data_IF_637184161391
#
_entry.id   IF_637184161391
#
_cell.length_a   1.000
_cell.length_b   1.000
_cell.length_c   1.000
_cell.angle_alpha   90.00
_cell.angle_beta   90.00
_cell.angle_gamma   90.00
#
_symmetry.space_group_name_H-M   'P 1'
#
loop_
_entity.id
_entity.type
_entity.pdbx_description
1 polymer ?
#
# COMPACT_ATOMS: atom_id res chain seq x y z
N UNK A 1 -9.03 -15.45 -12.39
CA UNK A 1 -9.23 -15.38 -11.00
C UNK A 1 -10.24 -15.67 -10.63
N UNK A 2 -10.44 -16.25 -8.89
CA UNK A 2 -11.17 -16.72 -7.82
C UNK A 2 -10.99 -16.16 -6.59
N UNK A 3 -11.51 -15.10 -5.66
CA UNK A 3 -12.76 -15.22 -6.10
C UNK A 3 -13.40 -14.04 -6.71
N UNK A 4 -12.83 -13.06 -7.60
CA UNK A 4 -13.35 -12.10 -8.31
C UNK A 4 -14.56 -12.82 -9.26
N UNK A 5 -14.58 -13.70 -9.75
CA UNK A 5 -16.12 -13.84 -10.56
C UNK A 5 -17.05 -14.25 -9.37
N UNK A 6 -17.26 -14.29 -8.14
CA UNK A 6 -18.63 -13.82 -7.17
C UNK A 6 -19.29 -12.98 -6.85
N UNK A 7 -18.53 -11.55 -7.65
CA UNK A 7 -18.90 -10.60 -7.47
C UNK A 7 -18.26 -9.30 -6.47
N UNK A 8 -18.75 -8.09 -6.33
CA UNK A 8 -18.00 -7.42 -5.88
C UNK A 8 -17.49 -7.14 -4.24
N UNK A 9 -18.78 -7.55 -3.52
CA UNK A 9 -19.23 -7.61 -1.92
C UNK A 9 -18.07 -8.90 -1.64
N UNK A 10 -17.06 -8.60 -1.02
CA UNK A 10 -15.98 -9.03 -0.37
C UNK A 10 -16.43 -9.43 0.85
N UNK A 11 -17.59 -9.64 1.75
CA UNK A 11 -17.86 -9.93 2.88
C UNK A 11 -18.59 -11.48 2.86
N UNK A 12 -18.86 -11.92 1.58
CA UNK A 12 -19.23 -12.94 1.20
C UNK A 12 -18.47 -14.10 0.67
N UNK A 13 -17.10 -13.60 -0.07
CA UNK A 13 -16.43 -14.62 -0.34
C UNK A 13 -15.96 -15.83 0.62
N UNK A 14 -15.67 -16.24 -0.14
CA UNK A 14 -15.20 -17.85 0.98
C UNK A 14 -13.78 -17.83 0.86
N UNK A 15 -13.32 -16.76 1.41
CA UNK A 15 -12.06 -17.14 1.89
C UNK A 15 -11.39 -17.96 3.04
N UNK A 16 -12.17 -18.19 3.96
CA UNK A 16 -11.72 -19.51 4.91
C UNK A 16 -11.78 -20.45 4.43
N UNK A 17 -12.29 -20.94 2.98
CA UNK A 17 -12.43 -22.20 2.49
C UNK A 17 -11.11 -22.53 1.49
N UNK A 18 -10.50 -21.23 1.00
CA UNK A 18 -9.52 -20.89 0.19
C UNK A 18 -8.54 -21.01 1.04
N UNK A 19 -8.45 -20.90 2.16
CA UNK A 19 -7.16 -21.02 3.12
C UNK A 19 -7.13 -22.23 3.72
N UNK A 20 -7.99 -23.30 3.64
CA UNK A 20 -8.06 -24.80 4.25
C UNK A 20 -7.83 -25.43 3.12
N UNK A 21 -8.10 -24.99 1.89
CA UNK A 21 -8.12 -25.48 0.53
C UNK A 21 -6.23 -25.38 0.12
N UNK A 22 -5.36 -24.79 0.57
CA UNK A 22 -4.60 -24.39 0.74
C UNK A 22 -3.87 -23.59 -0.34
N UNK A 23 -4.68 -22.50 -0.88
CA UNK A 23 -4.55 -21.44 -1.71
C UNK A 23 -3.62 -20.38 -0.91
N UNK A 24 -2.19 -19.94 -1.92
CA UNK A 24 -0.95 -19.34 -1.49
C UNK A 24 -1.48 -17.69 -0.98
N UNK A 25 -2.00 -17.70 -2.39
CA UNK A 25 -2.78 -16.26 -3.13
C UNK A 25 -4.35 -16.53 -3.91
N UNK A 26 -4.67 -15.34 -3.57
CA UNK A 26 -5.84 -15.58 -4.47
C UNK A 26 -6.68 -13.87 -5.49
N UNK A 27 -6.25 -13.82 -6.35
CA UNK A 27 -6.97 -12.63 -6.95
C UNK A 27 -8.49 -12.31 -7.14
N UNK A 28 -8.73 -11.43 -5.99
CA UNK A 28 -10.09 -11.00 -5.75
C UNK A 28 -10.60 -9.51 -6.48
N UNK A 29 -10.23 -8.73 -7.71
CA UNK A 29 -10.73 -8.38 -8.08
C UNK A 29 -10.16 -8.21 -9.97
N UNK A 30 -10.71 -7.24 -10.61
CA UNK A 30 -10.16 -7.31 -12.33
C UNK A 30 -9.04 -6.81 -12.48
N UNK A 31 -8.70 -7.43 -13.57
CA UNK A 31 -7.01 -7.41 -14.26
C UNK A 31 -6.98 -5.89 -13.75
N UNK A 32 -5.46 -5.82 -13.59
CA UNK A 32 -5.26 -4.12 -13.97
C UNK A 32 -4.36 -4.49 -15.13
N UNK A 33 -4.89 -3.17 -15.87
CA UNK A 33 -5.10 -2.64 -17.41
C UNK A 33 -3.57 -1.39 -16.87
N UNK A 34 -2.78 -0.99 -18.17
CA UNK A 34 -1.87 -0.23 -19.00
C UNK A 34 -2.08 1.17 -18.44
N UNK A 35 -2.51 1.51 -17.51
CA UNK A 35 -2.84 2.80 -16.89
C UNK A 35 -3.73 3.29 -15.39
N UNK A 36 -3.71 4.84 -15.59
CA UNK A 36 -3.94 5.16 -13.95
C UNK A 36 -5.55 4.60 -13.94
N UNK A 37 -6.34 4.55 -14.72
CA UNK A 37 -8.01 4.62 -13.93
C UNK A 37 -8.33 3.37 -13.45
N UNK A 38 -7.22 2.24 -13.92
CA UNK A 38 -7.79 0.67 -13.47
C UNK A 38 -6.67 0.84 -12.01
N UNK A 39 -5.06 0.78 -12.04
CA UNK A 39 -4.64 1.21 -10.89
C UNK A 39 -5.37 1.85 -9.55
N UNK A 40 -6.05 2.97 -9.75
CA UNK A 40 -6.41 4.29 -9.12
C UNK A 40 -7.53 3.31 -8.29
N UNK A 41 -8.75 1.81 -9.59
CA UNK A 41 -9.77 1.52 -9.30
C UNK A 41 -9.68 0.30 -8.39
N UNK A 42 -8.12 -0.54 -8.22
CA UNK A 42 -7.89 -1.14 -7.35
C UNK A 42 -7.61 -0.81 -6.39
N UNK A 43 -6.74 0.55 -5.81
CA UNK A 43 -6.38 1.09 -4.63
C UNK A 43 -7.87 1.31 -4.05
N UNK A 44 -8.89 1.77 -4.88
CA UNK A 44 -10.06 2.28 -4.14
C UNK A 44 -10.90 0.84 -3.42
N UNK A 45 -11.13 0.25 -4.45
CA UNK A 45 -11.31 -0.91 -3.88
C UNK A 45 -10.96 -1.93 -3.16
N UNK A 46 -9.39 -1.75 -2.79
CA UNK A 46 -9.05 -2.08 -1.06
C UNK A 46 -9.39 -1.07 -0.25
N UNK A 47 -9.02 -0.19 -0.66
CA UNK A 47 -9.40 1.13 0.57
C UNK A 47 -10.56 0.55 1.07
N UNK A 48 -12.06 0.13 0.05
CA UNK A 48 -13.26 0.25 0.66
C UNK A 48 -13.79 -1.36 1.54
N UNK A 49 -12.57 -2.46 0.75
CA UNK A 49 -12.53 -3.53 1.49
C UNK A 49 -11.86 -4.27 2.75
N UNK A 50 -10.71 -3.21 2.78
CA UNK A 50 -9.87 -3.29 3.54
C UNK A 50 -9.83 -3.97 4.91
N UNK A 51 -11.24 -3.36 5.81
CA UNK A 51 -11.62 -3.98 6.81
C UNK A 51 -12.05 -5.54 7.17
N UNK A 52 -12.41 -5.69 5.78
CA UNK A 52 -13.01 -7.11 5.59
C UNK A 52 -12.10 -8.21 4.99
N UNK A 53 -11.10 -7.52 4.20
CA UNK A 53 -10.13 -8.54 3.52
C UNK A 53 -9.11 -8.54 4.76
N UNK A 54 -8.80 -7.83 5.68
CA UNK A 54 -7.12 -7.88 6.15
C UNK A 54 -7.33 -9.15 7.53
N UNK A 55 -8.48 -9.26 7.85
CA UNK A 55 -8.52 -11.15 8.71
C UNK A 55 -8.46 -12.32 7.77
N UNK A 56 -8.12 -12.20 6.43
CA UNK A 56 -7.74 -13.25 5.85
C UNK A 56 -6.59 -13.43 5.01
N UNK A 57 -5.80 -12.20 5.45
CA UNK A 57 -4.24 -12.12 4.60
C UNK A 57 -3.53 -12.79 6.06
N UNK A 58 -2.49 -13.46 5.83
CA UNK A 58 -1.39 -14.22 6.59
C UNK A 58 -0.33 -14.55 6.04
N UNK A 59 0.33 -15.17 6.73
CA UNK A 59 2.03 -15.57 5.95
C UNK A 59 1.01 -17.17 5.57
N UNK A 60 1.17 -16.82 4.48
CA UNK A 60 1.43 -18.62 2.86
C UNK A 60 -0.11 -18.68 2.91
N UNK A 61 -1.16 -17.25 3.15
CA UNK A 61 -2.48 -16.99 1.78
C UNK A 61 -2.58 -15.55 1.83
N UNK A 62 -2.45 -14.69 0.83
CA UNK A 62 -2.97 -13.46 0.44
C UNK A 62 -3.52 -13.11 -0.64
N UNK A 63 -3.92 -12.05 0.06
CA UNK A 63 -5.05 -11.61 -0.94
C UNK A 63 -4.14 -10.48 -2.38
N UNK A 64 -4.31 -11.13 -3.79
CA UNK A 64 -3.34 -10.43 -4.53
C UNK A 64 -4.45 -9.08 -5.44
N UNK A 65 -3.49 -8.34 -5.30
CA UNK A 65 -3.79 -7.11 -6.08
C UNK A 65 -3.58 -6.79 -7.54
N UNK A 66 -3.26 -7.89 -8.26
CA UNK A 66 -2.62 -7.35 -9.48
C UNK A 66 -1.38 -7.81 -9.62
N UNK A 67 -0.39 -7.69 -10.81
CA UNK A 67 0.77 -6.75 -11.11
C UNK A 67 0.90 -5.72 -10.90
N UNK A 68 2.19 -5.43 -10.63
CA UNK A 68 2.85 -3.98 -10.80
C UNK A 68 3.19 -3.84 -12.30
N UNK A 69 2.70 -2.60 -12.41
CA UNK A 69 2.96 -1.60 -13.39
C UNK A 69 3.91 -1.10 -13.86
N UNK A 70 4.91 -1.09 -12.24
CA UNK A 70 6.05 -0.18 -12.34
C UNK A 70 7.29 -0.41 -13.56
N UNK A 71 7.50 0.62 -14.34
CA UNK A 71 8.51 -0.18 -15.13
C UNK A 71 8.15 -0.25 -16.65
N UNK A 72 6.17 -0.56 -16.77
CA UNK A 72 6.09 -0.84 -17.84
C UNK A 72 5.91 0.60 -19.08
N UNK A 73 6.08 2.00 -18.68
CA UNK A 73 5.78 3.20 -18.99
C UNK A 73 4.42 3.34 -19.35
N UNK A 74 3.10 3.32 -18.97
CA UNK A 74 2.26 3.47 -18.84
C UNK A 74 1.44 4.02 -17.62
N UNK A 75 2.21 4.16 -16.64
CA UNK A 75 1.65 5.27 -15.57
C UNK A 75 3.28 6.00 -15.10
N UNK A 76 2.26 6.82 -14.58
CA UNK A 76 3.79 8.38 -13.94
C UNK A 76 4.41 7.60 -12.72
N UNK A 77 6.00 8.30 -12.61
CA UNK A 77 6.93 7.68 -11.86
C UNK A 77 5.90 8.06 -10.14
N UNK A 78 5.21 9.23 -10.12
CA UNK A 78 4.40 9.39 -8.99
C UNK A 78 3.22 8.46 -8.26
N UNK A 79 2.81 7.80 -9.55
CA UNK A 79 1.51 6.48 -9.59
C UNK A 79 2.47 5.14 -9.31
N UNK A 80 3.67 5.09 -9.94
CA UNK A 80 4.28 4.35 -9.53
C UNK A 80 4.83 4.05 -8.00
N UNK A 81 5.68 4.96 -7.48
CA UNK A 81 5.43 4.99 -5.86
C UNK A 81 4.39 4.82 -5.72
N UNK A 82 3.33 5.35 -5.63
CA UNK A 82 1.95 5.09 -4.98
C UNK A 82 1.77 3.59 -5.15
N UNK A 83 1.65 3.20 -6.30
CA UNK A 83 0.96 1.20 -6.24
C UNK A 83 2.38 0.77 -5.54
N UNK A 84 3.68 0.89 -5.51
CA UNK A 84 4.55 0.24 -4.34
C UNK A 84 4.05 0.87 -3.25
N UNK A 85 3.89 1.58 -2.67
CA UNK A 85 3.57 1.62 -1.22
C UNK A 85 2.15 1.01 -0.86
N UNK A 86 1.40 1.41 -1.41
CA UNK A 86 0.14 0.25 -1.33
C UNK A 86 0.22 -0.78 -1.17
N UNK A 87 0.71 -1.38 -2.89
CA UNK A 87 0.79 -3.09 -2.85
C UNK A 87 1.95 -3.17 -1.15
N UNK A 88 2.76 -2.59 -0.65
CA UNK A 88 3.70 -2.84 0.48
C UNK A 88 2.75 -3.05 1.71
N UNK A 89 2.20 -1.81 1.88
CA UNK A 89 1.09 -1.85 3.41
C UNK A 89 -0.09 -2.76 3.25
N UNK A 90 -0.69 -3.30 1.87
CA UNK A 90 -1.83 -3.89 1.47
C UNK A 90 -1.06 -5.57 1.82
N UNK A 91 0.13 -5.80 2.31
CA UNK A 91 0.68 -6.98 1.75
C UNK A 91 0.45 -8.01 0.55
N UNK A 92 0.15 -7.32 0.00
CA UNK A 92 -0.15 -7.47 -1.90
C UNK A 92 1.61 -8.24 -2.17
N UNK A 93 1.49 -9.61 -3.09
CA UNK A 93 2.34 -9.84 -3.67
C UNK A 93 3.33 -8.69 -4.91
N UNK A 94 4.46 -8.98 -4.93
CA UNK A 94 5.36 -7.45 -5.49
C UNK A 94 5.49 -8.97 -7.08
N UNK A 95 4.60 -8.71 -7.54
CA UNK A 95 4.65 -9.75 -9.08
C UNK A 95 4.75 -8.61 -10.04
N UNK A 96 5.95 -8.65 -10.98
CA UNK A 96 6.25 -7.51 -11.82
C UNK A 96 5.57 -7.51 -13.14
N UNK A 97 4.91 -6.64 -13.64
CA UNK A 97 4.40 -7.04 -15.04
C UNK A 97 5.12 -6.49 -16.09
N UNK A 98 6.57 -6.21 -16.07
CA UNK A 98 7.12 -5.05 -17.03
C UNK A 98 8.61 -6.22 -17.73
N UNK A 99 8.93 -5.11 -18.89
CA UNK A 99 10.32 -5.73 -19.90
C UNK A 99 11.36 -5.34 -18.97
N UNK A 100 12.54 -6.76 -18.41
CA UNK A 100 12.97 -6.32 -17.50
C UNK A 100 14.55 -5.62 -18.45
N UNK A 101 14.44 -5.57 -19.60
CA UNK A 101 15.19 -5.03 -20.26
C UNK A 101 15.38 -3.86 -20.22
N UNK A 102 14.08 -2.81 -20.22
CA UNK A 102 14.12 -1.89 -20.53
C UNK A 102 13.57 -0.94 -19.15
N UNK A 103 13.69 -1.15 -18.24
CA UNK A 103 12.92 -0.77 -16.67
C UNK A 103 13.93 0.38 -17.29
N UNK A 104 13.39 1.83 -16.66
CA UNK A 104 14.17 3.09 -16.54
C UNK A 104 14.96 3.03 -15.03
N UNK A 105 15.81 3.89 -14.90
CA UNK A 105 16.27 3.92 -13.47
C UNK A 105 15.52 4.22 -12.30
N UNK A 106 14.46 5.57 -12.78
CA UNK A 106 13.56 5.32 -11.50
C UNK A 106 12.79 4.59 -10.79
N UNK A 107 11.74 4.24 -12.42
CA UNK A 107 11.18 2.72 -12.08
C UNK A 107 11.76 1.31 -11.62
N UNK A 108 13.13 1.13 -11.72
CA UNK A 108 14.32 0.58 -10.96
C UNK A 108 14.73 0.82 -9.92
N UNK A 109 14.73 1.80 -9.29
CA UNK A 109 15.22 2.21 -7.60
C UNK A 109 13.82 2.26 -7.42
N UNK A 110 12.26 2.61 -7.38
CA UNK A 110 11.27 2.08 -7.27
C UNK A 110 11.21 0.36 -6.63
N UNK A 111 11.19 0.14 -7.81
CA UNK A 111 11.29 -1.89 -7.55
C UNK A 111 12.22 -2.52 -6.58
N UNK A 112 13.69 -1.79 -6.83
CA UNK A 112 14.14 -2.39 -5.61
C UNK A 112 14.87 -1.47 -4.32
N UNK A 113 14.03 -0.45 -3.97
CA UNK A 113 14.01 0.17 -2.55
C UNK A 113 14.24 -1.16 -1.62
N UNK A 114 15.02 -1.53 -0.73
CA UNK A 114 15.25 -2.18 0.26
C UNK A 114 14.12 -1.84 1.69
N UNK A 115 13.64 -0.37 1.63
CA UNK A 115 13.20 -0.43 2.63
C UNK A 115 11.46 -0.52 2.45
N UNK A 116 11.01 0.05 1.27
CA UNK A 116 10.00 -0.78 0.56
C UNK A 116 9.31 -2.05 0.61
N UNK A 117 10.25 -3.17 0.37
CA UNK A 117 10.48 -4.43 0.18
C UNK A 117 10.28 -5.46 1.84
N UNK A 118 10.80 -4.41 2.71
CA UNK A 118 11.23 -4.86 3.79
C UNK A 118 9.87 -4.72 4.78
N UNK A 119 8.87 -3.52 3.98
CA UNK A 119 7.53 -3.37 4.55
C UNK A 119 6.47 -4.09 4.30
N UNK A 120 6.74 -4.68 2.82
CA UNK A 120 6.27 -5.98 2.50
C UNK A 120 6.43 -7.35 2.76
N UNK A 121 7.30 -7.75 3.11
CA UNK A 121 7.88 -8.67 3.41
C UNK A 121 8.17 -8.95 5.10
N UNK A 122 7.28 -7.98 5.42
CA UNK A 122 7.33 -8.37 6.93
C UNK A 122 6.69 -9.39 7.48
N UNK A 123 7.54 -10.28 8.54
CA UNK A 123 7.15 -11.51 8.85
C UNK A 123 6.38 -11.74 9.86
N UNK A 124 5.50 -10.50 10.19
CA UNK A 124 4.02 -10.32 11.04
C UNK A 124 3.11 -10.69 9.59
N UNK A 125 2.98 -10.75 8.86
CA UNK A 125 2.45 -11.11 7.73
C UNK A 125 0.30 -10.24 7.09
N UNK A 126 0.79 -9.27 8.77
CA UNK A 126 -0.55 -8.75 8.53
C UNK A 126 -0.74 -7.45 7.75
N UNK A 127 -1.88 -8.09 6.89
CA UNK A 127 -2.45 -6.90 5.77
C UNK A 127 -2.48 -5.32 6.67
N UNK A 128 -2.54 -4.40 6.20
CA UNK A 128 -2.46 -2.97 6.43
C UNK A 128 -3.94 -2.41 5.39
N UNK A 129 -4.34 -1.42 6.18
CA UNK A 129 -5.59 -0.87 5.70
C UNK A 129 -5.63 0.73 5.44
N UNK A 130 -6.22 1.42 4.65
CA UNK A 130 -6.75 2.47 4.75
C UNK A 130 -7.32 2.92 5.96
N UNK A 131 -7.07 4.00 6.71
CA UNK A 131 -7.58 4.58 7.98
C UNK A 131 -8.76 5.81 7.32
N UNK A 132 -8.08 6.51 6.27
CA UNK A 132 -9.44 7.37 5.49
C UNK A 132 -10.77 6.55 5.39
N UNK A 133 -11.86 7.13 6.29
CA UNK A 133 -13.01 6.31 5.81
C UNK A 133 -13.69 6.51 4.07
N UNK A 134 -13.32 7.50 3.32
CA UNK A 134 -13.69 7.14 2.27
C UNK A 134 -12.58 7.29 1.05
N UNK A 135 -13.43 6.39 -0.11
CA UNK A 135 -12.53 6.40 -1.06
C UNK A 135 -12.31 7.72 -2.04
N UNK A 136 -13.71 8.55 -1.95
CA UNK A 136 -13.90 9.75 -2.17
C UNK A 136 -13.11 11.10 -1.50
N UNK A 137 -12.38 10.64 -0.62
CA UNK A 137 -11.56 11.66 0.13
C UNK A 137 -10.05 11.55 -0.55
N UNK A 138 -9.61 12.90 -1.31
CA UNK A 138 -8.44 12.80 -2.23
C UNK A 138 -7.16 12.78 -1.14
N UNK A 139 -7.28 12.62 -0.39
CA UNK A 139 -5.90 12.81 0.61
C UNK A 139 -6.20 11.77 1.88
N UNK A 140 -5.06 10.29 1.58
CA UNK A 140 -5.41 9.33 1.85
C UNK A 140 -4.41 8.70 3.07
N UNK A 141 -4.41 8.33 4.07
CA UNK A 141 -3.88 7.46 5.04
C UNK A 141 -4.04 6.13 4.72
N UNK A 142 -2.82 5.32 4.69
CA UNK A 142 -2.97 3.84 4.64
C UNK A 142 -2.18 3.34 5.66
N UNK A 143 -2.07 2.25 6.76
CA UNK A 143 -1.00 1.88 7.52
C UNK A 143 -0.85 0.50 7.63
N UNK A 144 0.00 0.00 7.98
CA UNK A 144 0.41 -1.47 8.38
C UNK A 144 1.33 -1.69 9.48
N UNK A 145 0.85 -2.33 10.57
CA UNK A 145 1.82 -2.32 11.83
C UNK A 145 2.48 -3.63 11.17
N UNK A 146 3.81 -3.31 11.58
CA UNK A 146 5.27 -4.33 11.61
C UNK A 146 5.57 -5.32 12.68
N UNK A 147 6.05 -6.30 12.16
CA UNK A 147 6.68 -6.88 13.11
C UNK A 147 7.73 -6.68 14.34
N UNK A 148 8.63 -5.60 14.36
CA UNK A 148 9.01 -5.01 15.20
C UNK A 148 8.53 -3.65 16.15
N UNK A 149 7.02 -3.63 15.86
CA UNK A 149 6.28 -2.43 16.84
C UNK A 149 6.19 -1.20 15.98
N UNK A 150 7.09 -1.26 15.17
CA UNK A 150 6.78 0.27 13.99
C UNK A 150 5.50 0.12 13.21
N UNK A 151 5.20 1.25 12.64
CA UNK A 151 4.16 1.78 11.40
C UNK A 151 4.08 2.09 10.46
N UNK A 152 4.41 1.19 9.07
CA UNK A 152 4.50 1.80 7.77
C UNK A 152 3.45 2.87 7.51
N UNK A 153 3.46 3.54 6.76
CA UNK A 153 2.38 4.79 6.90
C UNK A 153 2.23 5.32 5.49
N UNK A 154 1.41 5.12 4.01
CA UNK A 154 1.67 5.72 3.09
C UNK A 154 0.49 7.06 3.08
N UNK A 155 1.06 8.08 3.00
CA UNK A 155 0.22 9.16 3.05
C UNK A 155 0.30 9.96 1.45
N UNK A 156 -1.05 9.08 0.68
CA UNK A 156 -1.26 9.00 0.01
C UNK A 156 -2.20 10.30 -0.76
N UNK A 157 -2.02 10.37 -2.04
CA UNK A 157 -2.70 12.03 -2.51
C UNK A 157 -3.12 11.67 -3.85
N UNK A 158 -4.56 11.49 -3.80
CA UNK A 158 -5.20 10.79 -5.09
C UNK A 158 -5.72 12.25 -5.74
N UNK A 159 -5.66 13.14 -5.08
CA UNK A 159 -5.93 14.27 -5.98
C UNK A 159 -5.07 15.07 -7.10
N UNK A 160 -5.23 16.10 -7.73
CA UNK A 160 -4.80 16.40 -9.15
C UNK A 160 -4.02 17.75 -8.65
N UNK A 161 -3.71 18.19 -7.59
CA UNK A 161 -2.90 19.12 -7.20
C UNK A 161 -1.80 19.03 -6.07
N UNK A 162 -0.75 19.63 -5.30
CA UNK A 162 0.01 18.88 -4.47
C UNK A 162 -0.88 19.32 -3.33
N UNK A 163 -0.48 18.33 -2.39
CA UNK A 163 -1.07 18.97 -0.78
C UNK A 163 -0.66 18.28 0.07
N UNK A 164 -0.87 18.73 1.43
CA UNK A 164 0.11 18.60 2.69
C UNK A 164 -0.91 17.33 3.06
N UNK A 165 -0.73 16.55 3.84
CA UNK A 165 -1.01 15.48 4.15
C UNK A 165 -0.72 15.52 6.37
N UNK A 166 -1.69 15.50 6.88
CA UNK A 166 -1.47 15.17 8.59
C UNK A 166 -1.96 14.20 8.80
N UNK A 167 -0.65 13.12 9.79
CA UNK A 167 -0.59 12.11 10.18
C UNK A 167 -0.82 12.81 11.58
N UNK A 168 -1.65 12.60 11.94
CA UNK A 168 -1.56 12.51 14.06
C UNK A 168 -1.45 10.92 14.48
N UNK A 169 -0.61 10.87 15.38
CA UNK A 169 -0.26 9.74 15.61
C UNK A 169 -0.76 8.94 16.98
N UNK A 170 -1.87 9.76 17.04
CA UNK A 170 -2.88 9.13 18.08
C UNK A 170 -4.06 8.33 17.30
N UNK A 171 -4.15 8.52 15.95
CA UNK A 171 -4.94 7.32 15.53
C UNK A 171 -4.32 6.03 14.74
N UNK A 172 -2.87 5.92 15.13
CA UNK A 172 -2.27 5.02 15.16
C UNK A 172 -1.77 3.89 16.29
N UNK A 173 -2.79 4.59 17.32
CA UNK A 173 -1.95 4.13 18.63
C UNK A 173 -0.66 4.48 19.02
N UNK A 174 -0.10 5.51 18.30
CA UNK A 174 1.27 5.94 18.99
C UNK A 174 1.29 7.28 20.08
N UNK A 175 2.31 7.08 21.01
CA UNK A 175 2.53 8.40 21.50
C UNK A 175 3.44 8.14 21.96
N UNK A 176 3.66 9.75 23.11
CA UNK A 176 5.27 10.03 22.84
C UNK A 176 6.09 10.62 21.69
N UNK A 177 7.23 10.61 21.32
CA UNK A 177 8.65 10.83 20.74
C UNK A 177 8.50 10.05 19.40
N UNK A 178 7.97 10.27 18.08
CA UNK A 178 7.67 9.37 17.24
C UNK A 178 9.09 9.52 16.23
N UNK A 179 10.31 8.52 15.78
CA UNK A 179 10.95 8.70 14.66
C UNK A 179 10.34 8.53 13.60
N UNK A 180 10.24 9.51 12.50
CA UNK A 180 9.63 9.10 11.20
C UNK A 180 10.98 8.98 10.39
N UNK A 181 10.66 8.24 9.25
CA UNK A 181 11.42 7.50 8.24
C UNK A 181 10.91 7.84 6.98
N UNK A 182 11.37 8.32 5.83
CA UNK A 182 11.32 8.68 4.88
C UNK A 182 11.65 7.14 4.11
N UNK A 183 11.02 6.21 3.10
CA UNK A 183 11.34 4.89 2.56
C UNK A 183 11.59 5.69 1.07
N UNK A 184 11.39 6.53 0.84
CA UNK A 184 11.20 7.06 -0.44
C UNK A 184 12.75 8.00 -0.61
N UNK A 185 13.23 8.50 0.47
CA UNK A 185 14.34 9.25 0.42
C UNK A 185 15.60 8.48 1.15
N UNK A 186 15.09 7.12 2.01
CA UNK A 186 15.71 6.47 2.68
C UNK A 186 16.60 7.49 3.65
N UNK A 187 15.83 8.15 4.30
CA UNK A 187 16.32 9.12 5.43
C UNK A 187 15.40 9.37 6.32
N UNK A 188 16.19 9.56 7.92
CA UNK A 188 15.41 9.69 8.97
C UNK A 188 14.85 11.04 8.84
N UNK A 189 13.76 11.83 8.91
CA UNK A 189 13.08 13.14 8.79
C UNK A 189 13.30 13.64 10.14
N UNK A 190 13.32 12.52 11.35
CA UNK A 190 13.23 13.42 12.77
C UNK A 190 12.57 12.74 13.59
N UNK A 191 12.37 13.48 14.59
CA UNK A 191 11.50 12.93 15.66
C UNK A 191 10.37 14.04 16.03
N UNK A 192 9.01 13.33 16.24
CA UNK A 192 8.14 14.03 16.62
C UNK A 192 7.09 13.41 17.39
N UNK A 193 6.52 14.79 18.00
CA UNK A 193 5.17 14.25 19.15
C UNK A 193 4.09 14.54 18.50
N UNK A 194 2.87 13.94 18.93
CA UNK A 194 1.31 14.49 18.40
C UNK A 194 0.99 13.98 16.90
N UNK A 195 2.03 14.55 16.03
CA UNK A 195 1.35 14.60 14.84
C UNK A 195 2.79 14.56 13.91
N UNK A 196 2.59 15.00 12.62
CA UNK A 196 3.42 14.86 11.45
C UNK A 196 2.41 15.08 10.37
N UNK A 197 2.99 16.39 9.39
CA UNK A 197 3.14 16.56 8.32
C UNK A 197 3.76 16.19 7.04
N UNK A 198 3.03 15.37 6.19
CA UNK A 198 3.62 14.94 4.79
C UNK A 198 3.44 16.36 4.17
N UNK A 199 4.53 17.35 3.86
CA UNK A 199 4.46 18.30 3.16
C UNK A 199 4.66 18.18 1.44
N UNK A 200 3.82 19.13 0.66
CA UNK A 200 3.91 19.12 -0.58
C UNK A 200 3.74 17.70 -0.67
N UNK A 201 3.04 16.75 -0.84
CA UNK A 201 2.64 15.43 -1.71
C UNK A 201 1.54 15.63 -3.06
N UNK A 202 2.99 15.30 -4.37
CA UNK A 202 2.37 15.82 -5.40
C UNK A 202 1.62 14.99 -6.01
N UNK A 203 0.35 15.36 -7.38
CA UNK A 203 -0.56 14.62 -7.37
C UNK A 203 -0.44 12.81 -7.75
N UNK A 204 -1.86 12.28 -7.11
CA UNK A 204 -1.15 10.61 -7.54
C UNK A 204 -0.16 10.27 -6.88
N UNK A 205 0.69 11.17 -6.14
CA UNK A 205 1.91 10.29 -5.14
C UNK A 205 1.78 9.41 -3.65
N UNK A 206 2.62 9.63 -3.08
CA UNK A 206 2.90 9.18 -1.85
C UNK A 206 3.85 9.93 -1.28
N UNK A 207 3.98 9.76 -0.22
CA UNK A 207 5.08 9.77 0.86
C UNK A 207 4.83 8.76 2.16
N UNK A 208 6.06 7.68 1.76
CA UNK A 208 5.72 6.53 1.75
C UNK A 208 6.38 6.66 3.25
N UNK A 209 6.37 6.43 4.90
CA UNK A 209 7.03 6.45 5.68
C UNK A 209 6.93 4.92 6.21
N UNK A 210 7.91 4.79 7.92
CA UNK A 210 8.25 4.32 8.88
C UNK A 210 8.36 5.06 10.14
N UNK A 211 7.08 5.04 10.93
CA UNK A 211 6.94 5.28 12.35
C UNK A 211 7.52 4.71 13.13
N UNK A 212 8.34 4.76 14.09
CA UNK A 212 8.71 3.97 15.13
C UNK A 212 8.64 4.84 16.85
N UNK A 213 8.39 4.22 17.83
CA UNK A 213 8.02 4.57 19.08
C UNK A 213 9.70 4.89 19.61
N UNK A 214 9.82 6.01 20.45
CA UNK A 214 11.21 5.92 21.29
C UNK A 214 11.18 5.51 22.59
#
# INVERSE_FOLDING_TARGET
SWPAYIGSNESVKPFGEMIMDGCNLWRNWDDIQCDWDSLSSIIDYWGNWGSVLAPYAGPGHWHDMDMLLIGANCVTEAEERTQMAIWSISASPLIMGNDLRKVGDVSKAILLNKDAIAVNQDPLGQMGIRLTESADEPLQLWARTLSDGSIAVAAYNKGDDAADISIDFSELNLFGDIAVYCIWDQKTVGSFSGSFVAESVGSHDTRFLRLTPQ
#
